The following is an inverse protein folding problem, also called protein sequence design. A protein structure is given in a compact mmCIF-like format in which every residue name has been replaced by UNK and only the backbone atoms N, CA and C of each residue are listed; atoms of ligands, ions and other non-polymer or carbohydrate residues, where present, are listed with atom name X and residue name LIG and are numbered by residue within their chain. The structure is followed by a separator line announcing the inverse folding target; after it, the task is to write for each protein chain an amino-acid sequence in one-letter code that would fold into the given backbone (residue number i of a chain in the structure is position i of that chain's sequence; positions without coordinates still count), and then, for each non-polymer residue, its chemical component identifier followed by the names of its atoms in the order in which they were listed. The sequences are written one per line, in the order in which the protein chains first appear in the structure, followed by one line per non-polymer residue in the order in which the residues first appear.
data_IF_881208781001
#
_entry.id   IF_881208781001
#
_cell.length_a   1.000
_cell.length_b   1.000
_cell.length_c   1.000
_cell.angle_alpha   90.00
_cell.angle_beta   90.00
_cell.angle_gamma   90.00
#
_symmetry.space_group_name_H-M   'P 1'
#
loop_
_entity.id
_entity.type
_entity.pdbx_description
1 polymer ?
#
# COMPACT_ATOMS: atom_id res chain seq x y z
N UNK A 1 15.15 0.18 -31.15
CA UNK A 1 14.27 2.00 -30.47
C UNK A 1 12.27 0.87 -30.57
N UNK A 2 12.30 0.64 -29.45
CA UNK A 2 10.69 0.49 -29.47
C UNK A 2 9.97 1.32 -28.55
N UNK A 3 9.74 2.30 -28.89
CA UNK A 3 8.06 3.28 -28.15
C UNK A 3 8.53 3.02 -26.66
N UNK A 4 9.28 3.86 -26.29
CA UNK A 4 9.18 5.65 -25.12
C UNK A 4 8.06 5.89 -25.14
N UNK A 5 6.82 5.39 -25.93
CA UNK A 5 5.51 6.02 -25.43
C UNK A 5 4.35 6.09 -24.63
N UNK A 6 4.95 5.21 -23.42
CA UNK A 6 4.04 4.35 -22.61
C UNK A 6 3.81 4.75 -21.46
N UNK A 7 5.15 5.67 -20.73
CA UNK A 7 5.81 5.91 -19.28
C UNK A 7 5.59 7.43 -19.20
N UNK A 8 4.72 8.53 -19.69
CA UNK A 8 5.08 9.72 -19.50
C UNK A 8 3.97 9.85 -18.19
N UNK A 9 4.01 9.01 -17.45
CA UNK A 9 3.28 9.01 -16.21
C UNK A 9 3.11 9.02 -14.69
N UNK A 10 4.53 8.20 -14.47
CA UNK A 10 4.93 8.20 -12.73
C UNK A 10 5.33 9.49 -12.47
N UNK A 11 4.37 10.30 -11.71
CA UNK A 11 4.66 11.54 -11.16
C UNK A 11 4.43 11.35 -9.98
N UNK A 12 4.10 10.02 -9.31
CA UNK A 12 4.61 9.86 -7.86
C UNK A 12 3.93 8.47 -7.22
N UNK A 13 4.46 8.32 -6.41
CA UNK A 13 4.41 6.87 -5.54
C UNK A 13 3.20 5.87 -5.54
N UNK A 14 2.03 6.54 -5.79
CA UNK A 14 1.07 6.03 -5.92
C UNK A 14 0.69 5.18 -7.69
N UNK A 15 1.47 5.89 -8.95
CA UNK A 15 1.73 5.28 -9.99
C UNK A 15 2.61 4.56 -10.02
N UNK A 16 3.90 4.69 -9.18
CA UNK A 16 4.79 3.05 -8.53
C UNK A 16 3.82 2.07 -8.61
N UNK A 17 3.19 2.22 -7.26
CA UNK A 17 2.40 1.34 -6.65
C UNK A 17 1.18 0.83 -7.42
N UNK A 18 0.58 1.51 -8.31
CA UNK A 18 -0.58 1.26 -9.16
C UNK A 18 0.48 0.48 -10.56
N UNK A 19 1.71 0.75 -10.87
CA UNK A 19 2.64 0.10 -12.47
C UNK A 19 2.29 -1.17 -11.64
N UNK A 20 2.95 -1.60 -10.16
CA UNK A 20 3.35 -3.01 -9.76
C UNK A 20 2.34 -4.31 -9.84
N UNK A 21 0.74 -3.39 -9.17
CA UNK A 21 -0.15 -3.78 -9.39
C UNK A 21 -0.86 -4.48 -10.92
N UNK A 22 -0.89 -3.25 -11.89
CA UNK A 22 -0.93 -3.67 -13.40
C UNK A 22 0.33 -4.52 -13.81
N UNK A 23 1.23 -5.01 -13.00
CA UNK A 23 2.36 -5.83 -13.94
C UNK A 23 1.81 -7.19 -12.89
N UNK A 24 1.48 -6.84 -11.52
CA UNK A 24 1.37 -8.13 -10.83
C UNK A 24 -0.12 -9.11 -11.82
N UNK A 25 -1.12 -8.31 -11.76
CA UNK A 25 -2.23 -8.60 -12.65
C UNK A 25 -1.86 -8.89 -14.08
N UNK A 26 -1.63 -8.81 -15.44
CA UNK A 26 -0.97 -9.59 -16.03
C UNK A 26 -0.47 -10.63 -16.11
N UNK A 27 0.14 -10.65 -15.18
CA UNK A 27 1.20 -12.00 -14.58
C UNK A 27 0.06 -12.92 -14.16
N UNK A 28 -0.92 -12.65 -13.65
CA UNK A 28 -1.98 -13.06 -12.90
C UNK A 28 -2.60 -14.25 -13.55
N UNK A 29 -2.94 -13.13 -14.82
CA UNK A 29 -3.74 -13.36 -15.97
C UNK A 29 -3.54 -14.44 -16.97
N UNK A 30 -1.87 -13.99 -17.14
CA UNK A 30 -0.78 -15.25 -18.11
C UNK A 30 -1.07 -16.42 -17.61
N UNK A 31 -0.85 -16.41 -16.15
CA UNK A 31 -0.87 -17.46 -15.08
C UNK A 31 -2.36 -18.38 -15.04
N UNK A 32 -3.01 -17.90 -14.86
CA UNK A 32 -4.57 -18.16 -14.77
C UNK A 32 -4.46 -19.41 -16.06
N UNK A 33 -4.32 -18.35 -17.54
CA UNK A 33 -4.63 -18.67 -18.87
C UNK A 33 -4.17 -19.82 -19.14
N UNK A 34 -2.84 -19.92 -19.23
CA UNK A 34 -1.71 -21.23 -19.30
C UNK A 34 -1.88 -21.91 -18.25
N UNK A 35 -2.33 -22.10 -17.29
CA UNK A 35 -3.06 -23.85 -16.31
C UNK A 35 -4.10 -23.98 -17.10
N UNK A 36 -5.17 -23.32 -17.46
CA UNK A 36 -6.52 -23.51 -18.31
C UNK A 36 -5.87 -24.49 -19.44
N UNK A 37 -4.90 -23.82 -20.23
CA UNK A 37 -4.44 -24.50 -21.42
C UNK A 37 -4.07 -26.01 -21.05
N UNK A 38 -3.15 -26.11 -20.09
CA UNK A 38 -2.12 -27.38 -19.27
C UNK A 38 -3.37 -28.22 -19.34
N UNK A 39 -4.96 -27.67 -18.77
CA UNK A 39 -5.79 -28.90 -17.86
C UNK A 39 -6.41 -28.99 -19.29
N UNK A 40 -6.93 -28.66 -20.33
CA UNK A 40 -7.18 -28.53 -21.46
C UNK A 40 -6.03 -29.70 -22.00
N UNK A 41 -5.09 -29.50 -22.25
CA UNK A 41 -4.14 -30.72 -23.21
C UNK A 41 -4.20 -31.60 -21.86
N UNK A 42 -3.96 -32.11 -20.90
CA UNK A 42 -4.55 -32.89 -20.26
C UNK A 42 -6.12 -33.89 -20.29
N UNK A 43 -7.12 -33.03 -20.94
CA UNK A 43 -8.27 -33.69 -20.94
C UNK A 43 -8.72 -34.50 -22.59
N UNK A 44 -7.44 -33.47 -23.29
CA UNK A 44 -7.64 -33.76 -24.78
C UNK A 44 -6.92 -35.14 -24.79
N UNK A 45 -5.44 -35.15 -24.16
CA UNK A 45 -4.56 -36.53 -23.90
C UNK A 45 -5.69 -37.77 -23.33
N UNK A 46 -5.84 -37.85 -22.37
CA UNK A 46 -6.75 -38.56 -21.92
C UNK A 46 -8.22 -38.89 -23.28
N UNK A 47 -8.74 -38.12 -23.93
CA UNK A 47 -10.00 -38.26 -24.87
C UNK A 47 -9.43 -39.56 -25.98
N UNK A 48 -8.72 -38.78 -26.32
CA UNK A 48 -7.26 -39.24 -27.35
C UNK A 48 -7.04 -41.11 -27.06
N UNK A 49 -7.10 -40.75 -25.98
CA UNK A 49 -6.40 -42.44 -25.08
C UNK A 49 -7.65 -43.04 -25.31
N UNK A 50 -9.00 -42.64 -24.74
CA UNK A 50 -10.14 -43.52 -24.78
C UNK A 50 -10.97 -43.81 -25.79
N UNK A 51 -10.64 -43.18 -26.84
CA UNK A 51 -10.96 -43.20 -28.06
C UNK A 51 -10.70 -44.41 -29.20
N UNK A 52 -9.37 -44.50 -28.97
CA UNK A 52 -8.32 -45.72 -29.17
C UNK A 52 -8.48 -47.11 -28.75
N UNK A 53 -9.12 -46.96 -27.66
CA UNK A 53 -9.06 -48.22 -26.81
C UNK A 53 -10.68 -48.82 -27.05
N UNK A 54 -11.48 -48.08 -27.89
CA UNK A 54 -12.85 -48.46 -27.78
C UNK A 54 -13.25 -49.12 -29.12
N UNK A 55 -11.99 -49.08 -30.52
CA UNK A 55 -11.66 -49.37 -31.80
C UNK A 55 -11.41 -50.36 -31.91
N UNK A 56 -11.92 -51.66 -32.21
CA UNK A 56 -11.62 -52.76 -32.11
C UNK A 56 -10.40 -53.28 -33.51
N UNK A 57 -9.72 -54.18 -33.11
CA UNK A 57 -8.69 -55.13 -33.60
C UNK A 57 -7.80 -54.52 -35.04
N UNK A 58 -8.37 -53.36 -35.88
CA UNK A 58 -8.00 -53.07 -37.78
C UNK A 58 -7.35 -52.07 -37.67
N UNK A 59 -6.78 -51.48 -36.24
CA UNK A 59 -6.06 -50.16 -36.75
C UNK A 59 -4.69 -50.16 -35.64
N UNK A 60 -3.80 -51.23 -36.11
CA UNK A 60 -2.42 -51.22 -35.05
C UNK A 60 -1.86 -49.99 -35.47
N UNK A 61 -1.86 -49.60 -36.36
CA UNK A 61 -0.95 -48.70 -36.74
C UNK A 61 -1.06 -47.35 -36.14
N UNK A 62 -2.61 -46.75 -36.49
CA UNK A 62 -3.32 -45.67 -35.84
C UNK A 62 -3.35 -45.67 -34.28
N UNK A 63 -2.85 -47.19 -33.69
CA UNK A 63 -2.51 -47.15 -32.38
C UNK A 63 -0.79 -45.89 -32.29
N UNK A 64 -0.33 -46.74 -32.79
CA UNK A 64 1.30 -46.14 -32.70
C UNK A 64 1.18 -44.39 -32.89
N UNK A 65 1.02 -44.28 -34.07
CA UNK A 65 0.19 -42.54 -33.98
C UNK A 65 -0.74 -41.86 -32.81
N UNK A 66 -1.90 -42.45 -32.59
CA UNK A 66 -2.58 -41.68 -31.73
C UNK A 66 -1.35 -41.59 -30.12
N UNK A 67 -0.95 -42.15 -29.55
CA UNK A 67 0.24 -42.82 -28.74
C UNK A 67 1.13 -41.59 -28.35
N UNK A 68 1.73 -40.95 -29.92
CA UNK A 68 2.74 -39.88 -30.64
C UNK A 68 2.04 -38.36 -29.77
N UNK A 69 0.38 -38.58 -30.50
CA UNK A 69 -0.14 -37.30 -30.13
C UNK A 69 -0.67 -37.20 -28.87
N UNK A 70 -1.02 -38.24 -27.85
CA UNK A 70 -1.25 -38.10 -26.50
C UNK A 70 -0.13 -37.70 -25.53
N UNK A 71 1.22 -38.27 -26.07
CA UNK A 71 2.66 -37.84 -25.24
C UNK A 71 2.59 -36.64 -25.94
N UNK A 72 2.37 -35.38 -26.98
CA UNK A 72 2.81 -34.89 -27.63
C UNK A 72 1.67 -33.49 -26.69
N UNK A 73 0.46 -34.22 -26.44
CA UNK A 73 -0.45 -32.82 -25.24
C UNK A 73 -0.31 -33.23 -23.99
N UNK A 74 0.61 -34.06 -23.62
CA UNK A 74 1.23 -34.54 -22.29
C UNK A 74 2.11 -33.32 -22.02
N UNK A 75 3.16 -33.80 -22.95
CA UNK A 75 4.64 -32.84 -22.63
C UNK A 75 3.80 -30.98 -23.15
N UNK A 76 3.07 -30.69 -23.73
CA UNK A 76 2.46 -29.33 -24.16
C UNK A 76 2.04 -28.93 -22.88
N UNK A 77 1.10 -30.01 -21.79
CA UNK A 77 1.15 -29.62 -20.57
C UNK A 77 1.59 -29.23 -19.45
N UNK A 78 2.79 -30.44 -19.63
CA UNK A 78 3.60 -29.67 -18.47
C UNK A 78 4.55 -28.70 -18.97
N UNK A 79 4.41 -28.48 -20.04
CA UNK A 79 5.34 -27.37 -20.21
C UNK A 79 4.85 -25.73 -20.30
N UNK A 80 3.12 -25.99 -20.61
CA UNK A 80 2.41 -24.86 -20.03
C UNK A 80 2.35 -24.97 -18.82
N UNK A 81 2.65 -25.17 -17.77
CA UNK A 81 2.15 -25.31 -15.96
C UNK A 81 3.67 -25.04 -15.87
N UNK A 82 4.57 -25.55 -16.51
CA UNK A 82 5.88 -24.75 -15.93
C UNK A 82 5.74 -23.16 -16.02
N UNK A 83 5.75 -22.63 -17.31
CA UNK A 83 5.12 -21.39 -17.63
C UNK A 83 4.24 -20.73 -16.77
N UNK A 84 3.27 -21.54 -16.46
CA UNK A 84 1.83 -21.12 -15.89
C UNK A 84 2.94 -20.54 -14.67
N UNK A 85 3.74 -21.40 -13.51
CA UNK A 85 4.13 -21.57 -12.51
C UNK A 85 5.43 -19.92 -12.19
N UNK A 86 5.93 -20.05 -13.50
CA UNK A 86 7.18 -18.28 -14.05
C UNK A 86 6.48 -17.74 -14.15
N UNK A 87 4.92 -17.57 -14.72
CA UNK A 87 4.27 -16.39 -14.64
C UNK A 87 3.35 -16.28 -13.06
N UNK A 88 3.16 -16.96 -11.95
CA UNK A 88 3.03 -16.85 -10.63
C UNK A 88 4.12 -16.31 -9.99
N UNK A 89 5.35 -16.98 -9.56
CA UNK A 89 6.55 -16.60 -9.45
C UNK A 89 6.52 -14.80 -9.36
N UNK A 90 6.64 -14.40 -10.54
CA UNK A 90 6.57 -13.20 -11.10
C UNK A 90 5.50 -12.17 -10.25
N UNK A 91 3.94 -12.25 -10.74
CA UNK A 91 3.07 -12.14 -9.58
C UNK A 91 3.40 -11.77 -8.65
N UNK A 92 4.10 -12.89 -7.63
CA UNK A 92 4.22 -12.87 -5.98
C UNK A 92 5.50 -11.85 -6.10
N UNK A 93 5.96 -11.79 -6.74
CA UNK A 93 7.19 -10.73 -6.82
C UNK A 93 7.00 -9.38 -6.94
N UNK A 94 6.05 -8.61 -8.13
CA UNK A 94 5.28 -7.48 -8.32
C UNK A 94 4.39 -6.77 -7.37
N UNK A 95 3.66 -8.07 -6.74
CA UNK A 95 2.28 -7.88 -5.86
C UNK A 95 3.19 -7.46 -4.83
N UNK A 96 3.74 -8.41 -3.93
CA UNK A 96 4.44 -7.92 -2.62
C UNK A 96 5.17 -6.45 -2.43
N UNK A 97 6.07 -6.23 -3.80
CA UNK A 97 6.41 -5.16 -3.77
C UNK A 97 5.64 -3.76 -3.76
N UNK A 98 4.54 -3.79 -4.71
CA UNK A 98 3.43 -3.14 -4.86
C UNK A 98 2.66 -2.94 -3.07
N UNK A 99 2.82 -3.87 -2.60
CA UNK A 99 2.35 -3.60 -0.96
C UNK A 99 3.02 -3.50 0.10
N UNK A 100 4.45 -3.85 -0.34
CA UNK A 100 5.48 -3.16 0.67
C UNK A 100 5.56 -1.80 0.18
N UNK A 101 5.38 -1.27 -0.73
CA UNK A 101 5.17 0.52 -1.26
C UNK A 101 3.86 0.90 -0.46
N UNK A 102 3.40 0.22 -0.83
CA UNK A 102 1.32 0.77 -0.09
C UNK A 102 1.70 0.75 1.61
N UNK A 103 3.01 -0.13 2.56
CA UNK A 103 3.28 0.36 3.65
C UNK A 103 4.44 1.09 4.00
N UNK A 104 5.29 1.42 3.22
CA UNK A 104 5.41 2.76 3.47
C UNK A 104 4.79 4.06 3.31
N UNK A 105 3.93 3.84 2.09
CA UNK A 105 3.41 4.93 2.31
C UNK A 105 2.63 5.83 3.59
N UNK A 106 2.11 4.51 4.06
CA UNK A 106 1.35 4.45 5.37
C UNK A 106 1.97 4.74 6.65
N UNK A 107 3.19 4.73 6.76
CA UNK A 107 4.12 5.26 7.95
C UNK A 107 5.14 6.78 7.19
N UNK A 108 4.82 7.02 6.56
CA UNK A 108 5.59 8.25 5.72
C UNK A 108 5.57 9.14 7.12
N UNK A 109 4.33 9.50 6.59
CA UNK A 109 4.04 10.45 8.17
C UNK A 109 4.74 10.84 9.23
N UNK A 110 5.26 9.51 9.77
CA UNK A 110 5.58 9.32 10.95
C UNK A 110 6.91 8.98 11.24
N UNK A 111 7.83 8.87 10.43
CA UNK A 111 9.02 8.36 9.42
C UNK A 111 10.04 8.79 8.55
N UNK A 112 10.88 9.14 8.11
CA UNK A 112 12.48 10.22 7.93
C UNK A 112 11.57 9.88 6.66
N UNK A 113 11.16 10.98 5.90
CA UNK A 113 10.71 10.96 4.55
C UNK A 113 11.75 10.54 3.45
N UNK A 114 12.89 11.20 3.42
CA UNK A 114 14.11 11.14 2.25
C UNK A 114 14.35 9.65 2.77
N UNK A 115 15.03 8.79 3.90
CA UNK A 115 14.81 7.65 3.48
C UNK A 115 13.88 6.51 2.60
N UNK A 116 12.58 6.80 3.40
CA UNK A 116 11.22 5.99 2.48
C UNK A 116 11.54 6.12 1.28
N UNK A 117 11.80 7.50 0.86
CA UNK A 117 11.80 8.02 -0.35
C UNK A 117 13.18 7.11 -1.38
N UNK A 118 14.28 7.17 -0.79
CA UNK A 118 15.43 6.11 -0.91
C UNK A 118 15.30 4.71 -1.00
N UNK A 119 14.56 4.52 -0.10
CA UNK A 119 13.92 2.49 -0.09
C UNK A 119 12.56 2.62 -1.63
N UNK A 120 11.90 3.56 -1.30
CA UNK A 120 10.62 3.51 -2.73
C UNK A 120 11.93 3.34 -3.72
N UNK A 121 12.57 4.51 -3.64
CA UNK A 121 13.28 4.27 -4.81
C UNK A 121 13.93 3.14 -5.52
N UNK A 122 14.32 2.31 -4.73
CA UNK A 122 15.24 0.92 -4.84
C UNK A 122 14.27 0.03 -5.61
N UNK A 123 12.56 0.41 -5.67
CA UNK A 123 11.71 -0.75 -5.40
C UNK A 123 11.64 -0.28 -6.82
N UNK A 124 11.41 0.65 -7.55
CA UNK A 124 11.36 0.81 -8.87
C UNK A 124 12.38 0.82 -10.21
N UNK A 125 11.98 0.73 -11.55
CA UNK A 125 12.62 0.34 -12.27
C UNK A 125 13.56 1.25 -12.47
N UNK A 126 14.80 0.81 -13.15
CA UNK A 126 15.82 1.99 -13.52
C UNK A 126 15.36 3.00 -14.35
N UNK A 127 14.72 2.74 -15.28
CA UNK A 127 13.64 4.14 -16.51
C UNK A 127 12.80 5.02 -15.55
N UNK A 128 12.43 4.64 -14.16
CA UNK A 128 11.65 5.36 -13.46
C UNK A 128 12.30 5.95 -12.54
N UNK A 129 13.55 5.85 -12.39
CA UNK A 129 14.71 6.43 -11.31
C UNK A 129 14.93 7.90 -12.51
N UNK A 130 14.92 7.54 -13.51
CA UNK A 130 15.22 9.34 -14.36
C UNK A 130 14.04 9.97 -14.61
N UNK A 131 12.97 9.55 -14.06
CA UNK A 131 11.87 10.53 -13.75
C UNK A 131 11.94 11.00 -12.60
N UNK A 132 11.64 12.72 -12.52
CA UNK A 132 11.22 13.55 -11.11
C UNK A 132 10.07 13.18 -10.48
N UNK A 133 10.38 12.15 -10.04
CA UNK A 133 9.29 11.64 -8.90
C UNK A 133 9.44 12.38 -8.05
N UNK A 134 7.88 13.19 -7.96
CA UNK A 134 7.47 14.29 -6.67
C UNK A 134 6.75 12.72 -5.67
N UNK A 135 7.96 12.97 -4.68
CA UNK A 135 7.86 12.45 -3.44
C UNK A 135 7.14 13.14 -2.29
N UNK A 136 6.39 14.17 -3.00
CA UNK A 136 5.54 15.22 -1.83
C UNK A 136 3.81 15.15 -1.79
N UNK A 137 4.06 14.30 -3.22
CA UNK A 137 2.49 13.43 -3.13
C UNK A 137 2.14 12.48 -2.38
N UNK A 138 2.55 12.17 -1.59
CA UNK A 138 2.17 11.60 -0.44
C UNK A 138 1.04 12.07 0.48
N UNK A 139 1.06 13.32 0.47
CA UNK A 139 0.34 14.29 1.47
C UNK A 139 -1.05 13.91 1.19
N UNK A 140 -1.53 14.07 -0.16
CA UNK A 140 -2.94 14.24 -0.86
C UNK A 140 -3.79 12.90 -1.11
N UNK A 141 -3.78 12.47 0.01
CA UNK A 141 -3.95 10.94 0.22
C UNK A 141 -5.66 10.53 0.08
N UNK A 142 -6.12 11.24 -0.82
CA UNK A 142 -7.98 11.08 -1.10
C UNK A 142 -8.14 9.45 -0.67
N UNK A 143 -7.34 8.55 -1.12
CA UNK A 143 -7.41 6.60 -0.83
C UNK A 143 -8.14 6.53 0.36
N UNK A 144 -8.20 7.45 1.39
CA UNK A 144 -8.51 7.52 2.65
C UNK A 144 -9.60 8.27 3.04
N UNK A 145 -10.91 7.77 3.66
CA UNK A 145 -11.44 8.58 4.46
C UNK A 145 -11.78 8.46 5.83
N UNK A 146 -10.60 9.13 6.41
CA UNK A 146 -10.02 8.64 7.80
C UNK A 146 -10.90 10.11 8.63
N UNK A 147 -10.66 10.19 9.64
CA UNK A 147 -10.91 11.20 10.28
C UNK A 147 -10.15 12.38 10.96
N UNK A 148 -10.18 13.70 11.04
CA UNK A 148 -9.23 14.37 11.36
C UNK A 148 -8.70 14.24 12.47
N UNK A 149 -7.50 13.74 12.58
CA UNK A 149 -6.61 13.22 13.94
C UNK A 149 -5.24 13.95 13.81
N UNK A 150 -4.80 14.61 14.86
CA UNK A 150 -3.70 15.50 15.26
C UNK A 150 -2.60 14.52 15.70
N UNK A 151 -3.00 13.40 16.68
CA UNK A 151 -1.98 12.88 17.04
C UNK A 151 -1.97 11.53 15.63
N UNK A 152 -0.26 11.32 14.75
CA UNK A 152 0.04 10.76 13.88
C UNK A 152 0.09 9.25 13.30
N UNK A 153 0.22 9.04 14.91
CA UNK A 153 0.09 7.25 15.12
C UNK A 153 -1.24 7.19 15.04
N UNK A 154 -2.26 7.54 16.07
CA UNK A 154 -3.56 7.05 15.84
C UNK A 154 -4.38 7.81 14.35
N UNK A 155 -4.02 8.65 13.75
CA UNK A 155 -4.48 8.94 12.53
C UNK A 155 -3.89 8.00 11.49
N UNK A 156 -3.05 7.04 11.51
CA UNK A 156 -2.42 6.28 10.20
C UNK A 156 -3.21 4.85 10.95
N UNK A 157 -3.20 4.79 12.28
CA UNK A 157 -4.08 3.38 12.40
C UNK A 157 -6.00 3.80 12.32
N UNK A 158 -6.23 5.00 12.11
CA UNK A 158 -7.28 4.94 11.41
C UNK A 158 -7.30 4.96 9.93
N UNK A 159 -6.31 4.60 9.39
CA UNK A 159 -6.19 4.43 7.60
C UNK A 159 -6.21 3.11 7.97
N UNK A 160 -5.54 2.04 8.93
CA UNK A 160 -5.47 0.98 9.07
C UNK A 160 -6.48 -0.06 9.16
N UNK A 161 -7.57 1.12 10.38
CA UNK A 161 -8.88 0.36 10.71
C UNK A 161 -9.84 0.69 9.35
N UNK A 162 -9.89 1.41 8.70
CA UNK A 162 -10.81 1.76 7.16
C UNK A 162 -10.59 0.56 6.63
N UNK A 163 -9.39 0.46 6.10
CA UNK A 163 -8.41 -0.81 5.05
C UNK A 163 -8.96 -2.19 5.89
N UNK A 164 -8.65 -2.82 6.88
CA UNK A 164 -9.50 -4.03 7.61
C UNK A 164 -10.59 -4.17 7.78
N UNK A 165 -11.28 -3.32 7.80
CA UNK A 165 -12.95 -3.35 8.02
C UNK A 165 -12.95 -3.75 6.55
N UNK A 166 -12.89 -3.38 5.38
CA UNK A 166 -12.90 -3.37 4.09
C UNK A 166 -12.46 -4.44 3.41
N UNK A 167 -10.90 -5.11 4.09
CA UNK A 167 -10.57 -6.29 3.29
C UNK A 167 -11.01 -7.30 4.03
N UNK A 168 -11.43 -7.03 5.88
CA UNK A 168 -12.28 -8.31 6.02
C UNK A 168 -13.49 -9.09 5.62
N UNK A 169 -14.17 -7.35 5.27
CA UNK A 169 -15.72 -8.09 4.35
C UNK A 169 -15.28 -8.73 3.34
N UNK A 170 -14.65 -8.30 2.47
CA UNK A 170 -14.36 -8.81 1.01
C UNK A 170 -13.42 -10.11 0.90
N UNK A 171 -12.93 -10.45 1.97
CA UNK A 171 -12.13 -11.77 1.88
C UNK A 171 -13.30 -12.61 2.68
N UNK A 172 -14.15 -11.89 3.80
CA UNK A 172 -14.94 -12.86 4.02
C UNK A 172 -15.50 -13.09 2.49
N UNK A 173 -16.42 -12.60 1.91
CA UNK A 173 -16.82 -13.00 0.94
C UNK A 173 -16.58 -13.82 -0.06
N UNK A 174 -14.90 -13.44 -0.33
CA UNK A 174 -14.23 -14.60 -1.33
C UNK A 174 -13.95 -15.76 -0.62
N UNK A 175 -14.06 -15.71 0.86
CA UNK A 175 -13.84 -17.13 1.48
C UNK A 175 -15.35 -18.06 1.25
N UNK A 176 -16.48 -17.05 1.21
CA UNK A 176 -17.75 -17.93 1.61
C UNK A 176 -18.29 -18.31 0.14
N UNK A 177 -17.73 -17.60 -0.97
CA UNK A 177 -17.51 -18.27 -2.16
C UNK A 177 -17.53 -19.55 -2.85
N UNK A 178 -15.51 -19.12 -2.30
CA UNK A 178 -14.95 -20.91 -2.22
C UNK A 178 -15.07 -21.72 -1.27
N UNK A 179 -16.15 -21.34 -0.12
CA UNK A 179 -16.61 -22.14 0.74
C UNK A 179 -17.67 -23.10 0.05
N UNK A 180 -18.77 -22.60 -0.67
CA UNK A 180 -19.61 -23.01 -1.50
C UNK A 180 -18.94 -23.77 -2.37
N UNK A 181 -18.06 -23.79 -3.51
CA UNK A 181 -16.93 -23.87 -4.58
C UNK A 181 -16.23 -25.52 -3.35
N UNK A 182 -16.18 -25.23 -2.03
CA UNK A 182 -14.95 -26.67 -1.81
C UNK A 182 -15.99 -27.78 -1.74
N UNK A 183 -17.35 -28.06 -1.87
CA UNK A 183 -18.11 -29.76 -1.85
C UNK A 183 -17.75 -30.12 -3.46
N UNK A 184 -18.07 -29.07 -4.34
CA UNK A 184 -17.90 -29.54 -6.11
C UNK A 184 -16.46 -29.72 -5.94
N UNK A 185 -15.50 -29.18 -5.53
CA UNK A 185 -14.09 -29.26 -5.77
C UNK A 185 -13.42 -30.08 -5.65
N UNK A 186 -14.43 -31.19 -4.02
CA UNK A 186 -13.35 -32.11 -3.75
C UNK A 186 -14.52 -33.14 -4.71
N UNK A 187 -15.68 -32.98 -5.25
CA UNK A 187 -16.36 -34.08 -5.73
C UNK A 187 -15.58 -34.51 -6.97
N UNK A 188 -14.87 -33.31 -8.01
CA UNK A 188 -14.57 -33.14 -8.79
C UNK A 188 -13.13 -33.98 -8.55
N UNK A 189 -12.17 -33.53 -7.74
CA UNK A 189 -10.94 -34.25 -7.36
C UNK A 189 -11.36 -36.10 -6.85
N UNK A 190 -12.47 -36.08 -6.60
CA UNK A 190 -12.59 -37.53 -6.29
C UNK A 190 -13.00 -37.94 -7.40
N UNK A 191 -13.33 -37.87 -8.29
CA UNK A 191 -13.96 -38.46 -9.68
C UNK A 191 -12.49 -38.58 -10.62
N UNK A 192 -11.59 -37.68 -10.63
CA UNK A 192 -10.42 -37.76 -11.22
C UNK A 192 -9.32 -38.41 -10.27
N UNK A 193 -9.72 -38.99 -9.52
CA UNK A 193 -8.76 -40.03 -8.52
C UNK A 193 -8.93 -41.63 -8.65
N UNK A 194 -10.56 -41.08 -8.96
CA UNK A 194 -11.31 -42.79 -9.39
C UNK A 194 -10.97 -43.30 -10.63
N UNK A 195 -11.33 -42.19 -11.42
CA UNK A 195 -10.81 -42.71 -12.83
C UNK A 195 -9.70 -42.64 -13.08
N UNK A 196 -8.52 -42.63 -12.02
CA UNK A 196 -7.10 -42.57 -12.01
C UNK A 196 -6.47 -44.03 -11.71
N UNK A 197 -7.61 -44.59 -10.57
CA UNK A 197 -8.03 -45.82 -10.40
C UNK A 197 -7.92 -46.77 -10.97
N UNK A 198 -8.90 -46.68 -11.71
CA UNK A 198 -9.82 -47.78 -12.80
C UNK A 198 -9.20 -47.97 -13.66
N UNK A 199 -7.96 -47.36 -14.10
CA UNK A 199 -6.95 -47.70 -15.42
C UNK A 199 -5.66 -47.82 -15.12
N UNK A 200 -5.41 -48.37 -13.66
CA UNK A 200 -4.14 -48.48 -13.57
C UNK A 200 -3.71 -49.49 -13.46
N UNK A 201 -4.56 -51.21 -14.27
CA UNK A 201 -4.29 -52.54 -14.23
C UNK A 201 -4.14 -52.74 -15.59
N UNK A 202 -3.99 -51.42 -16.24
CA UNK A 202 -3.95 -52.23 -17.60
C UNK A 202 -2.92 -50.95 -18.13
N UNK A 203 -2.01 -51.13 -17.75
CA UNK A 203 -0.71 -49.22 -18.38
C UNK A 203 0.26 -49.44 -18.97
N UNK A 204 0.12 -50.03 -19.98
CA UNK A 204 1.32 -49.56 -20.90
C UNK A 204 2.22 -47.52 -20.39
N UNK A 205 3.81 -48.15 -20.66
CA UNK A 205 4.67 -46.91 -20.08
C UNK A 205 4.04 -45.53 -21.13
N UNK A 206 3.58 -45.32 -21.71
CA UNK A 206 3.10 -44.16 -22.46
C UNK A 206 1.56 -43.33 -21.37
N UNK A 207 1.30 -44.54 -20.92
CA UNK A 207 -0.61 -43.98 -19.83
C UNK A 207 0.35 -43.58 -18.48
N UNK A 208 0.84 -44.78 -18.17
CA UNK A 208 1.63 -44.24 -16.98
C UNK A 208 2.46 -42.92 -16.57
N UNK A 209 2.72 -42.62 -18.26
CA UNK A 209 3.09 -40.89 -18.27
C UNK A 209 2.23 -39.84 -17.83
N UNK A 210 0.93 -39.94 -19.15
CA UNK A 210 -0.09 -39.52 -18.51
C UNK A 210 -0.79 -39.02 -17.50
N UNK A 211 -0.81 -40.30 -16.60
CA UNK A 211 -1.50 -40.36 -15.48
C UNK A 211 -0.47 -39.35 -14.52
N UNK A 212 1.13 -39.93 -14.55
CA UNK A 212 1.80 -39.24 -13.77
C UNK A 212 1.29 -37.95 -14.13
N UNK A 213 1.26 -37.25 -15.03
CA UNK A 213 1.38 -35.73 -15.30
C UNK A 213 0.08 -35.04 -14.92
N UNK A 214 -1.17 -36.13 -15.60
CA UNK A 214 -2.52 -35.69 -15.29
C UNK A 214 -2.61 -35.51 -13.30
N UNK A 215 -1.95 -36.40 -12.59
CA UNK A 215 -1.86 -36.23 -10.98
C UNK A 215 -1.04 -35.25 -10.58
N UNK A 216 0.24 -34.55 -11.51
CA UNK A 216 0.67 -33.54 -10.67
C UNK A 216 -0.08 -32.23 -11.35
N UNK A 217 -0.90 -32.20 -11.98
CA UNK A 217 -1.43 -30.83 -12.75
C UNK A 217 -2.87 -30.97 -11.64
N UNK A 218 -3.43 -32.31 -11.06
CA UNK A 218 -4.75 -31.58 -10.73
C UNK A 218 -4.03 -31.83 -8.94
N UNK A 219 -3.12 -32.62 -8.18
CA UNK A 219 -2.53 -31.81 -7.27
C UNK A 219 -2.11 -30.57 -7.04
N UNK A 220 -1.72 -30.21 -8.09
CA UNK A 220 -0.95 -28.34 -8.44
C UNK A 220 -2.33 -27.37 -8.22
N UNK A 221 -3.39 -27.82 -8.93
CA UNK A 221 -4.73 -27.14 -8.31
C UNK A 221 -5.04 -27.18 -7.45
N UNK A 222 -5.42 -28.29 -7.13
CA UNK A 222 -5.54 -28.87 -5.23
C UNK A 222 -5.78 -27.93 -4.60
N UNK A 223 -3.63 -28.01 -4.55
CA UNK A 223 -3.22 -27.45 -3.36
C UNK A 223 -3.32 -26.05 -3.75
N UNK A 224 -3.16 -25.26 -5.04
CA UNK A 224 -3.40 -24.08 -4.79
C UNK A 224 -4.67 -23.72 -4.41
N UNK A 225 -6.00 -24.41 -4.84
CA UNK A 225 -7.05 -24.00 -3.95
C UNK A 225 -7.41 -24.07 -2.70
N UNK A 226 -6.73 -25.15 -1.91
CA UNK A 226 -6.68 -25.36 -0.08
C UNK A 226 -5.59 -24.60 0.29
N UNK A 227 -4.63 -24.31 0.11
CA UNK A 227 -3.91 -22.93 0.89
C UNK A 227 -4.04 -21.59 0.47
N UNK A 228 -5.30 -21.25 -0.90
CA UNK A 228 -5.72 -20.22 -1.18
C UNK A 228 -7.39 -20.02 0.06
N UNK A 229 -7.82 -21.45 0.02
CA UNK A 229 -8.87 -21.46 1.34
C UNK A 229 -8.82 -21.20 2.44
N UNK A 230 -7.23 -21.92 2.68
CA UNK A 230 -7.39 -21.52 4.40
C UNK A 230 -6.52 -20.41 4.76
N UNK A 231 -5.70 -19.79 3.59
CA UNK A 231 -5.08 -18.46 3.28
C UNK A 231 -6.58 -17.40 4.18
N UNK A 232 -7.40 -17.46 3.27
CA UNK A 232 -8.42 -16.63 3.52
C UNK A 232 -9.35 -16.60 4.71
N UNK A 233 -9.33 -17.74 5.25
CA UNK A 233 -10.08 -18.07 6.19
C UNK A 233 -9.33 -16.98 7.48
N UNK A 234 -7.86 -17.53 7.22
CA UNK A 234 -6.69 -17.38 8.65
C UNK A 234 -6.67 -15.59 8.48
N UNK A 235 -6.32 -15.02 6.95
CA UNK A 235 -6.20 -13.45 7.13
C UNK A 235 -7.94 -12.89 7.84
N UNK A 236 -8.66 -13.86 7.24
CA UNK A 236 -10.38 -12.95 7.73
C UNK A 236 -10.71 -13.08 9.68
N UNK A 237 -9.75 -13.64 9.67
CA UNK A 237 -9.97 -14.19 11.48
C UNK A 237 -8.68 -13.18 11.81
N UNK A 238 -7.39 -13.13 11.09
CA UNK A 238 -6.38 -12.28 11.84
C UNK A 238 -6.64 -10.33 11.62
N UNK A 239 -7.61 -10.21 10.55
CA UNK A 239 -8.09 -9.07 10.74
C UNK A 239 -9.34 -8.42 11.68
N UNK A 240 -9.84 -9.47 11.91
CA UNK A 240 -10.79 -9.52 13.50
C UNK A 240 -10.26 -9.53 14.32
N UNK A 241 -9.11 -10.01 14.39
CA UNK A 241 -8.59 -9.55 15.95
C UNK A 241 -7.77 -8.17 15.91
N UNK A 242 -6.92 -7.46 14.75
CA UNK A 242 -6.21 -6.76 14.24
C UNK A 242 -7.63 -5.28 14.75
N UNK A 243 -8.61 -5.46 13.97
CA UNK A 243 -9.39 -4.74 14.26
C UNK A 243 -9.91 -4.37 15.88
N UNK A 244 -9.86 -5.34 16.61
CA UNK A 244 -10.27 -5.28 17.76
C UNK A 244 -9.37 -4.24 18.77
N UNK A 245 -7.88 -4.82 18.21
CA UNK A 245 -6.68 -4.34 18.94
C UNK A 245 -6.71 -2.44 18.71
N UNK A 246 -7.19 -2.29 17.21
CA UNK A 246 -7.34 -1.00 16.32
C UNK A 246 -8.25 -0.05 17.23
N UNK A 247 -9.59 -1.06 18.00
CA UNK A 247 -10.30 -0.27 18.53
C UNK A 247 -10.41 -0.08 20.27
N UNK A 248 -9.52 -1.37 20.76
CA UNK A 248 -9.38 -1.20 22.12
C UNK A 248 -8.77 -0.06 23.21
N UNK A 249 -8.19 0.80 22.11
CA UNK A 249 -7.51 1.80 22.85
C UNK A 249 -7.13 3.08 21.97
N UNK A 250 -6.52 4.16 22.56
CA UNK A 250 -5.56 4.89 21.67
C UNK A 250 -4.44 4.39 21.36
N UNK A 251 -3.86 4.95 20.52
CA UNK A 251 -2.75 4.49 19.93
C UNK A 251 -2.03 5.77 19.69
N UNK A 252 -0.96 6.02 20.71
CA UNK A 252 -0.70 7.51 21.09
C UNK A 252 0.61 7.39 21.23
N UNK A 253 1.57 6.12 21.05
CA UNK A 253 2.67 6.43 21.33
C UNK A 253 3.20 5.12 20.02
N UNK A 254 4.69 5.31 19.87
CA UNK A 254 5.49 5.12 19.33
C UNK A 254 5.07 2.86 19.16
N UNK A 255 5.81 2.75 20.42
CA UNK A 255 5.62 1.09 20.91
C UNK A 255 4.43 0.79 20.23
N UNK A 256 3.44 1.17 20.77
CA UNK A 256 2.27 0.78 20.37
C UNK A 256 1.67 0.90 19.04
N UNK A 257 2.20 1.95 18.50
CA UNK A 257 2.15 1.90 16.95
C UNK A 257 2.98 0.65 16.28
N UNK A 258 4.09 0.35 16.19
CA UNK A 258 5.20 -0.01 16.09
C UNK A 258 4.50 -1.70 16.31
N UNK A 259 3.97 -2.35 17.16
CA UNK A 259 2.97 -3.49 17.62
C UNK A 259 2.09 -3.54 16.71
N UNK A 260 1.14 -2.22 16.43
CA UNK A 260 -0.01 -2.94 15.37
C UNK A 260 0.44 -2.71 14.32
N UNK A 261 1.32 -1.74 13.66
CA UNK A 261 1.80 -1.67 12.67
C UNK A 261 2.57 -3.36 12.18
N UNK A 262 3.30 -3.57 13.16
CA UNK A 262 3.20 -4.94 12.60
C UNK A 262 3.18 -6.53 12.44
N UNK A 263 1.55 -6.10 12.97
CA UNK A 263 0.98 -7.19 12.51
C UNK A 263 0.07 -6.73 11.35
N UNK A 264 -0.41 -5.52 11.04
CA UNK A 264 -1.00 -4.95 10.16
C UNK A 264 0.10 -5.00 8.80
N UNK A 265 0.78 -4.76 8.74
CA UNK A 265 1.89 -4.82 7.61
C UNK A 265 2.23 -6.50 7.51
N UNK A 266 2.40 -7.40 8.57
CA UNK A 266 2.15 -9.23 7.98
C UNK A 266 1.40 -9.62 7.44
N UNK A 267 -0.07 -9.17 8.39
CA UNK A 267 -1.30 -9.56 7.43
C UNK A 267 -1.26 -9.32 5.78
N UNK A 268 -1.57 -7.71 5.66
CA UNK A 268 -1.19 -6.88 4.37
C UNK A 268 -0.31 -7.74 3.08
N UNK A 269 0.91 -8.44 3.86
CA UNK A 269 1.57 -8.73 2.89
C UNK A 269 0.83 -9.65 2.47
N UNK A 270 1.04 -10.58 3.00
CA UNK A 270 0.05 -12.32 3.25
C UNK A 270 -1.18 -12.00 1.98
N UNK A 271 -1.81 -11.49 1.88
CA UNK A 271 -3.39 -11.25 1.70
C UNK A 271 -3.92 -11.83 0.03
N UNK A 272 -4.65 -11.76 -0.23
CA UNK A 272 -4.77 -12.37 -1.53
C UNK A 272 -5.52 -10.84 -2.55
N UNK A 273 -5.35 -11.08 -3.58
CA UNK A 273 -5.40 -9.70 -4.54
C UNK A 273 -7.09 -9.86 -4.26
N UNK A 274 -7.73 -8.58 -4.09
CA UNK A 274 -9.29 -8.29 -4.32
C UNK A 274 -9.38 -8.00 -5.98
N UNK A 275 -10.63 -8.60 -6.33
CA UNK A 275 -11.03 -8.49 -7.39
C UNK A 275 -11.59 -7.10 -7.64
N UNK A 276 -11.24 -5.86 -8.87
CA UNK A 276 -12.30 -5.07 -8.56
C UNK A 276 -14.06 -5.25 -8.64
N UNK A 277 -14.36 -5.76 -9.60
CA UNK A 277 -15.67 -5.94 -9.97
C UNK A 277 -16.14 -6.57 -7.72
N UNK A 278 -15.72 -7.47 -6.90
CA UNK A 278 -16.26 -7.43 -5.86
C UNK A 278 -16.26 -6.08 -4.93
N UNK A 279 -14.89 -5.46 -5.48
CA UNK A 279 -15.02 -4.36 -4.82
C UNK A 279 -16.25 -3.46 -5.09
N UNK A 280 -16.18 -3.40 -6.36
CA UNK A 280 -17.55 -2.09 -7.15
C UNK A 280 -18.57 -2.38 -6.26
N UNK A 281 -19.39 -3.89 -6.70
CA UNK A 281 -20.45 -4.43 -6.19
C UNK A 281 -20.86 -4.02 -4.89
N UNK A 282 -19.76 -4.09 -3.76
CA UNK A 282 -19.79 -4.00 -2.55
C UNK A 282 -19.47 -1.97 -1.95
N UNK A 283 -19.08 -1.54 -2.53
CA UNK A 283 -18.90 0.08 -2.41
C UNK A 283 -19.66 0.40 -1.45
N UNK A 284 -20.66 0.69 -2.28
CA UNK A 284 -22.23 1.63 -1.14
C UNK A 284 -21.91 0.82 0.61
N UNK A 285 -21.65 -0.02 0.55
CA UNK A 285 -22.30 -0.86 1.67
C UNK A 285 -20.80 -0.50 2.38
N UNK A 286 -19.77 -0.80 2.20
CA UNK A 286 -18.72 -0.79 2.94
C UNK A 286 -18.41 0.83 3.37
N UNK A 287 -19.07 1.76 2.42
CA UNK A 287 -18.80 3.20 2.57
C UNK A 287 -19.30 3.51 3.53
N UNK A 288 -20.94 2.82 3.75
CA UNK A 288 -21.42 2.85 4.92
C UNK A 288 -21.19 2.52 6.15
N UNK A 289 -20.87 1.18 6.30
CA UNK A 289 -20.32 -0.09 7.16
C UNK A 289 -18.81 1.84 7.84
N UNK A 290 -18.35 1.99 6.56
CA UNK A 290 -16.72 2.84 7.27
C UNK A 290 -17.71 4.29 8.07
N UNK A 291 -18.41 5.07 7.61
CA UNK A 291 -19.32 6.19 7.86
C UNK A 291 -20.15 6.22 9.46
N UNK A 292 -20.43 5.15 9.44
CA UNK A 292 -21.38 4.37 11.24
C UNK A 292 -20.33 4.27 11.74
N UNK A 293 -19.08 3.57 11.65
CA UNK A 293 -18.05 3.50 12.71
C UNK A 293 -17.71 5.13 13.01
N UNK A 294 -16.80 5.50 11.71
CA UNK A 294 -15.86 6.55 11.79
C UNK A 294 -16.85 8.03 13.02
N UNK A 295 -18.06 8.09 12.88
CA UNK A 295 -18.69 9.14 13.59
C UNK A 295 -18.27 8.32 15.31
N UNK A 296 -17.94 7.22 15.71
CA UNK A 296 -17.70 6.51 17.33
C UNK A 296 -15.96 6.84 17.38
N UNK A 297 -15.13 7.33 16.65
CA UNK A 297 -13.79 7.03 16.83
C UNK A 297 -13.27 8.76 18.02
N UNK A 298 -12.64 8.03 18.66
CA UNK A 298 -12.27 9.00 19.91
C UNK A 298 -10.88 9.97 18.95
N UNK A 299 -11.03 11.02 18.56
CA UNK A 299 -10.62 12.42 18.18
C UNK A 299 -9.32 12.82 19.57
N UNK A 300 -8.30 12.94 19.09
CA UNK A 300 -7.41 14.40 20.03
C UNK A 300 -8.10 14.96 19.83
N UNK A 301 -8.16 15.60 21.21
CA UNK A 301 -8.34 17.15 21.88
C UNK A 301 -7.28 18.37 21.54
N UNK A 302 -7.64 18.56 20.46
CA UNK A 302 -6.54 19.78 19.81
C UNK A 302 -6.03 21.03 20.28
N UNK A 303 -6.53 21.21 21.58
CA UNK A 303 -6.26 22.71 22.55
C UNK A 303 -5.52 21.76 23.85
N UNK A 304 -5.80 20.35 24.02
CA UNK A 304 -5.15 19.33 25.16
C UNK A 304 -3.61 19.53 24.47
N UNK A 305 -3.56 18.47 23.36
CA UNK A 305 -2.30 18.31 22.27
C UNK A 305 -1.06 19.47 22.28
N UNK A 306 -1.76 20.53 22.00
CA UNK A 306 -1.18 21.68 21.76
C UNK A 306 -0.59 22.19 23.11
N UNK A 307 -1.59 22.45 24.32
CA UNK A 307 -1.12 22.52 25.80
C UNK A 307 0.19 21.75 26.35
N UNK A 308 0.30 20.24 25.66
CA UNK A 308 1.40 19.67 26.25
C UNK A 308 2.94 19.42 25.39
N UNK A 309 2.22 19.88 23.81
CA UNK A 309 3.81 20.15 23.17
C UNK A 309 4.33 21.23 23.11
N UNK A 310 3.71 22.34 23.04
CA UNK A 310 4.00 23.98 22.96
C UNK A 310 5.16 24.37 23.69
N UNK A 311 5.02 23.97 25.13
CA UNK A 311 6.00 24.48 26.38
C UNK A 311 6.85 23.76 26.26
N UNK A 312 6.95 22.87 25.96
CA UNK A 312 8.47 21.97 25.89
C UNK A 312 8.85 22.26 24.38
N UNK A 313 8.65 22.67 23.54
CA UNK A 313 9.34 23.57 21.92
C UNK A 313 9.53 24.96 22.43
N UNK A 314 8.62 25.45 23.09
CA UNK A 314 8.97 27.01 23.68
C UNK A 314 9.91 26.89 24.70
N UNK A 315 10.22 26.70 25.95
CA UNK A 315 11.01 26.40 26.65
C UNK A 315 12.58 25.82 25.84
N UNK A 316 12.81 24.85 25.02
CA UNK A 316 14.03 24.44 24.01
C UNK A 316 14.66 25.44 23.71
N UNK A 317 13.32 26.44 22.81
CA UNK A 317 14.02 27.25 21.58
C UNK A 317 14.05 28.65 22.46
N UNK A 318 13.41 29.18 23.33
CA UNK A 318 13.50 30.47 23.77
C UNK A 318 14.84 30.75 24.74
N UNK A 319 15.08 29.40 25.52
CA UNK A 319 15.91 29.40 26.68
C UNK A 319 17.32 29.08 25.68
N UNK A 320 17.67 29.19 24.98
CA UNK A 320 18.36 28.50 23.64
C UNK A 320 18.55 30.25 23.14
N UNK A 321 17.87 31.08 22.86
CA UNK A 321 17.59 31.76 22.22
C UNK A 321 17.55 32.25 20.74
N UNK A 322 16.67 31.19 19.95
CA UNK A 322 16.29 30.84 19.21
C UNK A 322 15.30 31.32 18.68
N UNK A 323 15.29 32.37 17.55
CA UNK A 323 14.39 33.06 16.97
C UNK A 323 13.41 32.36 16.01
N UNK A 324 11.98 32.03 16.93
CA UNK A 324 11.20 31.44 15.92
C UNK A 324 9.68 31.84 16.35
N UNK A 325 8.95 31.23 15.31
CA UNK A 325 7.38 31.48 15.56
C UNK A 325 6.49 30.19 14.65
N UNK A 326 5.29 30.15 15.29
CA UNK A 326 4.17 29.07 15.41
C UNK A 326 3.58 29.85 13.83
N UNK A 327 3.26 28.68 13.11
CA UNK A 327 2.78 29.02 11.24
C UNK A 327 1.39 28.22 10.79
N UNK A 328 0.97 28.60 10.06
CA UNK A 328 0.65 27.43 9.35
C UNK A 328 -1.47 27.41 10.23
N UNK A 329 -1.58 25.50 10.23
CA UNK A 329 -2.70 25.72 10.50
C UNK A 329 -2.82 25.64 12.60
N UNK A 330 -1.69 25.23 13.20
CA UNK A 330 -1.47 25.69 14.53
C UNK A 330 -1.82 27.23 14.77
N UNK A 331 -0.77 28.27 14.46
CA UNK A 331 -0.94 29.39 13.67
C UNK A 331 -2.82 29.75 14.30
N UNK A 332 -3.24 29.41 13.29
CA UNK A 332 -4.22 29.58 12.62
C UNK A 332 -5.21 29.33 14.44
N UNK A 333 -5.42 28.33 14.40
CA UNK A 333 -6.00 28.10 15.54
C UNK A 333 -5.47 28.09 16.96
N UNK A 334 -4.74 28.68 17.65
CA UNK A 334 -4.00 29.62 18.65
C UNK A 334 -4.51 30.92 18.07
N UNK A 335 -5.02 31.67 17.20
CA UNK A 335 -5.70 32.87 17.18
C UNK A 335 -7.48 32.60 16.89
N UNK A 336 -7.50 31.60 17.38
CA UNK A 336 -9.56 30.97 17.14
C UNK A 336 -9.67 31.76 15.88
N UNK A 337 -9.12 31.47 14.86
CA UNK A 337 -9.61 31.42 13.55
C UNK A 337 -10.33 29.74 13.36
N UNK A 338 -9.43 28.60 13.69
CA UNK A 338 -9.87 27.02 13.20
C UNK A 338 -10.07 26.67 14.67
N UNK A 339 -10.76 25.66 15.14
CA UNK A 339 -11.06 24.51 15.70
C UNK A 339 -10.25 23.36 15.75
N UNK A 340 -9.48 23.20 14.85
CA UNK A 340 -8.53 22.16 14.36
C UNK A 340 -7.23 22.54 13.84
N UNK A 341 -6.02 21.71 14.18
CA UNK A 341 -4.78 22.13 13.27
C UNK A 341 -4.45 20.17 13.23
N UNK A 342 -3.48 20.20 12.15
CA UNK A 342 -3.34 18.72 11.79
C UNK A 342 -1.71 18.60 12.20
N UNK A 343 -1.05 19.59 12.19
CA UNK A 343 0.20 19.37 12.65
C UNK A 343 1.02 20.97 13.14
N UNK A 344 1.87 20.48 13.57
CA UNK A 344 2.74 22.13 14.99
C UNK A 344 3.63 22.58 13.22
N UNK A 345 3.54 23.63 12.83
CA UNK A 345 4.71 23.98 12.03
C UNK A 345 5.25 25.26 12.34
N UNK A 346 6.69 25.17 12.71
CA UNK A 346 7.63 26.04 12.67
C UNK A 346 8.18 26.62 12.42
N UNK A 347 8.60 28.18 11.72
CA UNK A 347 9.13 28.96 11.18
C UNK A 347 10.56 29.32 12.14
N UNK A 348 11.48 29.32 11.29
CA UNK A 348 12.73 29.68 12.26
C UNK A 348 13.30 31.11 11.71
N UNK A 349 13.83 32.13 12.22
CA UNK A 349 14.03 33.43 11.68
C UNK A 349 15.52 33.04 10.71
N UNK A 350 16.12 32.43 11.34
CA UNK A 350 17.63 32.26 10.45
C UNK A 350 17.61 30.67 10.12
N UNK A 351 18.33 30.29 8.90
CA UNK A 351 18.82 29.07 8.71
C UNK A 351 19.94 28.63 9.58
N UNK A 352 21.05 29.20 10.30
CA UNK A 352 21.88 29.29 10.67
C UNK A 352 21.83 28.28 11.98
N UNK A 353 20.25 28.63 12.52
CA UNK A 353 20.02 28.01 13.91
C UNK A 353 19.48 26.09 13.37
N UNK A 354 19.79 26.18 12.34
CA UNK A 354 18.97 24.25 12.12
C UNK A 354 19.78 23.77 12.47
N UNK A 355 21.40 23.45 12.88
CA UNK A 355 21.88 22.57 13.18
C UNK A 355 21.53 22.34 14.67
N UNK A 356 21.61 23.36 15.55
CA UNK A 356 21.56 24.16 16.69
C UNK A 356 20.09 23.44 17.18
N UNK A 357 18.97 23.51 16.18
CA UNK A 357 17.64 23.45 17.01
C UNK A 357 17.60 21.53 16.69
N UNK A 358 18.46 21.02 15.60
CA UNK A 358 18.68 19.27 15.72
C UNK A 358 19.15 18.88 16.89
N UNK A 359 19.77 19.56 17.14
CA UNK A 359 20.63 18.92 18.68
C UNK A 359 19.12 19.44 19.86
N UNK A 360 19.14 20.37 19.93
CA UNK A 360 18.07 20.26 20.95
C UNK A 360 16.98 19.42 21.21
N UNK A 361 16.46 19.66 19.58
CA UNK A 361 15.20 18.41 19.20
C UNK A 361 15.46 17.05 19.36
N UNK A 362 16.72 16.59 19.49
CA UNK A 362 17.39 15.40 18.55
C UNK A 362 16.43 13.68 19.38
N UNK A 363 16.35 14.60 21.13
CA UNK A 363 15.19 12.98 21.38
C UNK A 363 13.89 12.91 20.76
N UNK A 364 13.12 13.94 19.88
CA UNK A 364 11.96 14.09 19.42
C UNK A 364 12.10 13.64 17.55
N UNK A 365 13.33 13.47 17.30
CA UNK A 365 13.84 14.02 15.88
C UNK A 365 13.51 12.62 14.98
N UNK A 366 12.84 12.63 14.14
CA UNK A 366 12.35 12.18 13.11
C UNK A 366 13.04 12.41 11.51
N UNK A 367 13.10 13.60 11.29
CA UNK A 367 14.16 14.02 10.16
C UNK A 367 14.97 15.44 10.01
N UNK A 368 15.95 15.17 10.18
CA UNK A 368 17.13 16.27 10.70
C UNK A 368 16.78 17.65 9.65
N UNK A 369 16.77 18.51 10.16
CA UNK A 369 16.90 19.97 9.61
C UNK A 369 17.87 20.15 8.30
N UNK A 370 17.96 19.80 7.05
CA UNK A 370 18.61 19.88 6.20
C UNK A 370 18.01 21.02 5.08
N UNK A 371 18.75 21.49 3.94
CA UNK A 371 18.03 21.49 2.79
C UNK A 371 17.40 20.65 1.96
N UNK A 372 16.35 21.11 1.60
CA UNK A 372 15.24 20.66 0.83
C UNK A 372 14.65 20.95 -0.27
N UNK A 373 15.06 20.59 -1.76
CA UNK A 373 13.67 20.74 -2.77
C UNK A 373 12.58 20.27 -2.84
N UNK A 374 11.65 20.04 -3.52
CA UNK A 374 10.67 19.27 -4.15
C UNK A 374 10.13 20.26 -5.08
N UNK A 375 9.46 19.51 -6.12
CA UNK A 375 9.20 20.74 -7.37
C UNK A 375 8.62 21.61 -7.18
N UNK A 376 8.18 22.26 -6.00
CA UNK A 376 7.05 23.45 -5.95
C UNK A 376 7.74 24.30 -4.69
N UNK A 377 8.03 23.57 -3.77
CA UNK A 377 8.82 24.32 -2.55
C UNK A 377 10.19 23.85 -2.50
N UNK A 378 10.70 24.67 -2.00
CA UNK A 378 12.53 24.29 -1.22
C UNK A 378 12.69 25.18 -0.16
N UNK A 379 13.02 24.70 1.25
CA UNK A 379 13.59 25.22 2.20
C UNK A 379 14.66 24.73 2.84
N UNK A 380 15.24 24.95 4.25
CA UNK A 380 15.83 24.16 5.49
C UNK A 380 14.22 23.36 5.53
N UNK A 381 14.72 21.69 5.65
CA UNK A 381 13.21 21.48 6.31
C UNK A 381 13.72 20.10 7.15
N UNK A 382 13.27 19.91 8.25
CA UNK A 382 13.46 18.68 9.49
C UNK A 382 12.01 18.38 10.19
N UNK A 383 11.26 17.43 10.86
CA UNK A 383 10.35 16.95 11.31
C UNK A 383 11.10 16.36 13.00
N UNK A 384 10.13 16.82 13.31
CA UNK A 384 10.38 15.88 14.98
C UNK A 384 8.77 15.50 15.13
N UNK A 385 9.14 14.40 16.53
CA UNK A 385 7.70 14.42 16.86
C UNK A 385 7.57 14.10 18.46
N UNK A 386 6.52 14.49 19.03
CA UNK A 386 6.76 14.70 20.17
C UNK A 386 4.78 14.69 20.93
N UNK A 387 5.27 13.21 21.58
CA UNK A 387 4.03 12.48 21.87
C UNK A 387 2.71 12.63 20.81
N UNK A 388 3.29 12.06 20.00
CA UNK A 388 2.37 11.54 18.68
C UNK A 388 2.07 12.89 17.87
N UNK A 389 2.80 13.88 18.03
CA UNK A 389 2.28 15.44 17.35
C UNK A 389 3.65 15.32 16.45
N UNK A 390 3.37 15.53 15.32
CA UNK A 390 4.28 16.12 14.23
C UNK A 390 4.46 17.55 14.38
N UNK A 391 5.39 17.96 14.31
CA UNK A 391 6.22 19.14 14.61
C UNK A 391 7.33 19.52 13.20
N UNK A 392 6.67 20.19 12.13
CA UNK A 392 7.45 20.53 10.85
C UNK A 392 8.11 21.84 11.35
N UNK A 393 9.47 21.30 10.98
CA UNK A 393 10.26 22.97 11.29
C UNK A 393 10.94 23.24 9.57
N UNK A 394 10.91 24.77 9.61
CA UNK A 394 10.86 25.39 8.25
C UNK A 394 11.72 26.42 8.59
N UNK A 395 12.94 26.58 7.48
CA UNK A 395 13.73 28.37 7.74
C UNK A 395 13.95 28.70 5.98
N UNK A 396 14.02 29.56 5.80
CA UNK A 396 14.03 30.52 3.96
C UNK A 396 13.21 29.66 3.14
N UNK A 397 11.82 29.60 3.58
CA UNK A 397 10.63 28.89 2.82
C UNK A 397 10.78 29.69 1.19
N UNK A 398 10.75 29.13 -0.04
CA UNK A 398 10.29 29.53 -1.08
C UNK A 398 9.65 28.73 -1.80
N UNK A 399 9.06 29.14 -2.52
CA UNK A 399 7.99 28.34 -3.70
C UNK A 399 7.89 28.77 -5.10
N UNK A 400 8.05 27.71 -5.60
CA UNK A 400 8.43 27.57 -7.33
C UNK A 400 6.97 28.31 -7.94
N UNK A 401 7.22 29.81 -8.55
CA UNK A 401 5.86 30.34 -9.28
C UNK A 401 6.72 30.18 -10.95
N UNK A 402 5.15 30.35 -11.62
CA UNK A 402 5.35 30.08 -13.59
C UNK A 402 5.71 31.67 -13.48
N UNK A 403 5.75 32.38 -13.22
CA UNK A 403 6.15 34.25 -13.94
C UNK A 403 7.55 34.48 -12.90
N UNK A 404 8.00 33.90 -11.63
CA UNK A 404 8.91 34.17 -11.52
C UNK A 404 10.03 33.52 -10.77
N UNK A 405 10.01 32.14 -11.27
CA UNK A 405 11.02 30.92 -10.50
C UNK A 405 10.18 30.98 -9.07
N UNK A 406 11.92 30.82 -8.58
CA UNK A 406 11.53 30.36 -7.24
C UNK A 406 11.42 31.57 -6.11
N UNK A 407 10.39 31.81 -5.56
CA UNK A 407 10.07 33.08 -4.80
C UNK A 407 10.39 33.32 -3.31
N UNK A 408 11.08 33.57 -2.62
CA UNK A 408 11.22 33.31 -1.26
C UNK A 408 9.82 33.96 -0.39
N UNK A 409 9.37 33.64 0.94
CA UNK A 409 8.63 33.92 2.03
C UNK A 409 9.30 35.16 2.17
N UNK A 410 8.07 36.37 2.61
CA UNK A 410 8.45 37.91 3.33
C UNK A 410 8.73 37.46 4.13
N UNK A 411 9.68 38.61 4.97
CA UNK A 411 10.32 38.57 6.37
C UNK A 411 8.99 37.96 7.38
N UNK A 412 9.48 37.58 8.28
CA UNK A 412 8.71 36.37 9.67
C UNK A 412 7.75 37.78 10.01
N UNK A 413 6.55 38.26 10.00
CA UNK A 413 5.70 39.18 10.83
C UNK A 413 5.47 38.27 11.97
N UNK A 414 5.86 38.88 13.35
CA UNK A 414 4.91 37.76 14.38
C UNK A 414 3.91 38.75 15.25
N UNK A 415 3.89 37.97 16.13
CA UNK A 415 2.27 38.47 16.91
C UNK A 415 2.93 37.83 18.05
N UNK A 416 2.25 37.88 19.00
CA UNK A 416 1.99 36.90 20.58
C UNK A 416 0.69 36.67 20.93
N UNK A 417 0.66 35.16 20.88
CA UNK A 417 -1.12 34.90 21.30
C UNK A 417 -0.74 34.63 22.70
N UNK A 418 -1.76 34.42 23.39
CA UNK A 418 -1.84 34.01 24.76
C UNK A 418 -2.46 32.74 24.88
N UNK A 419 -2.01 31.40 24.98
CA UNK A 419 -2.38 30.12 25.19
C UNK A 419 -2.11 29.20 26.51
N UNK A 420 -3.02 29.39 27.47
CA UNK A 420 -2.67 28.41 28.86
C UNK A 420 -1.63 29.23 29.92
N UNK A 421 -1.44 30.57 29.68
CA UNK A 421 -0.66 31.16 30.52
C UNK A 421 0.46 31.53 29.87
N UNK A 422 1.20 30.85 28.99
CA UNK A 422 2.04 31.35 28.01
C UNK A 422 1.95 31.65 26.78
N UNK A 423 2.67 32.53 26.66
CA UNK A 423 3.05 33.56 25.53
C UNK A 423 3.63 33.05 24.31
N UNK A 424 3.05 32.87 23.03
CA UNK A 424 3.76 31.90 22.17
C UNK A 424 3.84 33.02 21.13
N UNK A 425 4.98 33.08 20.22
CA UNK A 425 5.18 34.16 18.76
C UNK A 425 4.28 32.93 17.41
N UNK A 426 3.48 33.72 16.84
CA UNK A 426 2.38 33.03 15.77
C UNK A 426 2.86 34.66 14.67
N UNK A 427 2.77 33.66 13.39
CA UNK A 427 2.93 34.62 12.03
C UNK A 427 1.21 35.06 12.27
N UNK A 428 1.85 36.46 11.68
CA UNK A 428 0.46 37.94 11.43
C UNK A 428 -0.38 37.03 10.21
N UNK A 429 -1.31 37.58 10.16
CA UNK A 429 -2.42 37.12 9.10
C UNK A 429 -2.21 37.98 8.04
N UNK A 430 -0.97 39.15 8.48
CA UNK A 430 -0.77 39.91 6.92
C UNK A 430 0.04 38.73 5.99
N UNK A 431 1.43 38.52 6.96
CA UNK A 431 2.55 37.33 6.35
C UNK A 431 1.45 36.09 5.75
N UNK A 432 0.86 35.48 6.53
CA UNK A 432 0.18 34.62 6.11
C UNK A 432 -0.56 34.67 4.62
N UNK A 433 -1.46 35.69 4.56
CA UNK A 433 -1.79 36.08 3.16
C UNK A 433 -0.91 36.75 2.20
N UNK A 434 0.22 37.10 2.32
CA UNK A 434 0.98 37.22 1.73
C UNK A 434 1.64 35.69 1.09
N UNK A 435 2.07 34.87 2.22
CA UNK A 435 2.50 33.63 1.31
C UNK A 435 1.23 33.03 0.78
N UNK A 436 -0.32 33.01 1.49
CA UNK A 436 -1.10 31.97 0.14
C UNK A 436 -0.97 33.25 -1.12
N UNK A 437 -0.64 34.34 -1.03
CA UNK A 437 -0.57 34.48 -2.46
C UNK A 437 0.53 34.25 -3.19
N UNK A 438 1.52 34.09 -2.67
CA UNK A 438 2.37 33.27 -3.19
C UNK A 438 2.27 32.22 -3.51
N UNK A 439 1.54 31.21 -3.34
CA UNK A 439 1.45 29.64 -2.61
C UNK A 439 0.09 29.88 -3.96
N UNK A 440 -0.44 30.50 -4.37
CA UNK A 440 -1.97 30.82 -5.14
C UNK A 440 -1.28 30.91 -6.89
N UNK A 441 -0.04 31.70 -6.60
CA UNK A 441 0.56 31.72 -7.90
C UNK A 441 1.55 30.60 -8.78
N UNK A 442 0.81 29.36 -7.72
CA UNK A 442 1.69 28.16 -8.67
C UNK A 442 0.95 27.79 -9.40
N UNK A 443 1.47 26.43 -10.31
CA UNK A 443 0.86 25.88 -11.62
C UNK A 443 0.36 24.67 -10.56
N UNK A 444 -1.19 24.46 -10.38
CA UNK A 444 -1.63 23.34 -10.68
C UNK A 444 -2.31 22.93 -12.76
N UNK A 445 -0.98 22.49 -13.10
CA UNK A 445 -1.40 21.86 -14.21
C UNK A 445 -2.24 21.54 -14.42
N UNK A 446 -3.70 22.40 -15.42
CA UNK A 446 -4.72 21.66 -15.76
C UNK A 446 -4.47 21.61 -16.71
#
# INVERSE_FOLDING_TARGET
MRTNRAFKWARNIEDARKYLFEKAKKNLECGDSLAKISLIFIILSSVFDFCVFRTDKLLFDFCTESQKISLGFSLLSIGTLLLSWLCFLRFNKFYRKAKEIGNFELIYNVSNRRKIGEIVYEYLPEFVRDADIDISSFYENKYFDSPKELNAYQNISYRMLENCVFNKYLYGEMYRVRKKRLIFFLFIVFILLFYILMFFKSVDCSMLFIYVVGLIVVSSFSFKFLETFFLLRHIVHSMDILIKELLSGRIDTSEKFLYIYGLYSEINLKAPIIKKNLYDKNREKLNKTWRDMKENLSLTNTSFALKEVLPIIKRLLDDNGVKWAITGSASKFLKGQYNYCSDIDILLSDYKDCPKVNELLKPFLVEEICFSESKDIRSYYGKFNIGGINVDVMSEVQNLTKKRGWVSHPHVETHKEHFYGYSYRVTSCRFEKEVDEIINMKDYGK
#
